data_IF_536025872896
#
_entry.id   IF_536025872896
#
_cell.length_a   1.000
_cell.length_b   1.000
_cell.length_c   1.000
_cell.angle_alpha   90.00
_cell.angle_beta   90.00
_cell.angle_gamma   90.00
#
_symmetry.space_group_name_H-M   'P 1'
#
loop_
_entity.id
_entity.type
_entity.pdbx_description
1 polymer ?
#
# COMPACT_ATOMS: atom_id res chain seq x y z
N UNK A 1 3.04 -16.12 -3.70
CA UNK A 1 3.00 -14.51 -4.52
C UNK A 1 2.86 -13.37 -3.60
N UNK A 2 3.46 -12.98 -3.21
CA UNK A 2 3.68 -11.78 -2.68
C UNK A 2 2.87 -10.41 -2.83
N UNK A 3 2.22 -9.82 -2.05
CA UNK A 3 1.54 -8.41 -2.94
C UNK A 3 1.39 -7.72 -1.61
N UNK A 4 2.31 -6.49 -2.50
CA UNK A 4 2.10 -4.93 -1.49
C UNK A 4 0.37 -4.34 -1.87
N UNK A 5 -0.43 -4.69 -1.10
CA UNK A 5 -1.61 -3.62 -0.77
C UNK A 5 -1.50 -1.79 -0.74
N UNK A 6 -1.33 -1.61 -1.69
CA UNK A 6 -1.04 -0.24 -2.03
C UNK A 6 -2.29 0.87 -1.01
N UNK A 7 -1.78 2.01 -0.40
CA UNK A 7 -2.50 3.19 0.18
C UNK A 7 -4.23 3.07 -0.17
N UNK A 8 -3.82 3.31 -1.48
CA UNK A 8 -4.93 3.44 -2.02
C UNK A 8 -6.44 2.45 -2.17
N UNK A 9 -5.90 1.25 -2.52
CA UNK A 9 -6.55 -0.45 -1.96
C UNK A 9 -7.13 -0.31 -0.78
N UNK A 10 -6.14 0.10 0.32
CA UNK A 10 -6.45 0.25 1.90
C UNK A 10 -8.01 0.82 2.18
N UNK A 11 -7.78 1.80 1.43
CA UNK A 11 -8.70 3.27 1.78
C UNK A 11 -10.13 2.85 1.16
N UNK A 12 -10.07 1.64 -0.23
CA UNK A 12 -11.34 1.35 -0.94
C UNK A 12 -11.81 0.12 0.06
N UNK A 13 -10.68 -0.77 0.50
CA UNK A 13 -11.23 -1.52 1.58
C UNK A 13 -12.01 -1.11 2.64
N UNK A 14 -11.32 -0.38 3.78
CA UNK A 14 -12.03 0.30 4.42
C UNK A 14 -13.20 0.98 4.24
N UNK A 15 -13.37 1.57 2.90
CA UNK A 15 -14.58 2.15 2.57
C UNK A 15 -15.77 1.13 2.16
N UNK A 16 -15.23 -0.03 2.09
CA UNK A 16 -16.24 -1.10 1.75
C UNK A 16 -17.10 -0.42 0.55
N UNK A 17 -16.39 -0.53 -0.54
CA UNK A 17 -16.10 0.21 -1.77
C UNK A 17 -16.09 -1.54 -2.91
N UNK A 18 -16.85 -1.01 -4.37
CA UNK A 18 -17.06 -2.51 -5.23
C UNK A 18 -15.71 -2.80 -5.57
N UNK A 19 -14.76 -2.16 -5.24
CA UNK A 19 -13.17 -2.46 -5.83
C UNK A 19 -12.72 -2.38 -4.36
N UNK A 20 -13.13 -2.42 -3.34
CA UNK A 20 -12.81 -2.62 -2.24
C UNK A 20 -13.09 -3.95 -1.67
N UNK A 21 -14.69 -4.28 -2.27
CA UNK A 21 -14.73 -6.01 -2.24
C UNK A 21 -13.83 -6.83 -3.04
N UNK A 22 -13.09 -6.14 -3.98
CA UNK A 22 -11.70 -6.96 -4.89
C UNK A 22 -10.79 -7.28 -3.90
N UNK A 23 -10.37 -5.95 -3.50
CA UNK A 23 -8.98 -6.01 -2.41
C UNK A 23 -9.24 -7.26 -1.00
N UNK A 24 -10.74 -6.69 -0.55
CA UNK A 24 -11.14 -7.51 0.58
C UNK A 24 -10.52 -9.46 0.02
N UNK A 25 -10.85 -9.72 -1.14
CA UNK A 25 -10.24 -11.36 -1.77
C UNK A 25 -8.92 -11.24 -0.99
N UNK A 26 -8.25 -10.81 -1.25
CA UNK A 26 -6.57 -10.60 -1.40
C UNK A 26 -6.34 -10.66 0.37
N UNK A 27 -6.59 -9.76 0.83
CA UNK A 27 -6.98 -9.70 2.39
C UNK A 27 -7.07 -10.43 3.20
N UNK A 28 -8.31 -11.38 2.91
CA UNK A 28 -8.84 -12.84 2.86
C UNK A 28 -8.03 -14.01 2.93
N UNK A 29 -7.73 -13.99 1.44
CA UNK A 29 -6.42 -15.66 0.98
C UNK A 29 -5.24 -15.66 1.58
N UNK A 30 -5.53 -16.43 2.70
CA UNK A 30 -4.34 -16.87 3.45
C UNK A 30 -3.18 -17.50 2.74
N UNK A 31 -3.56 -18.13 1.65
CA UNK A 31 -2.26 -18.34 1.05
C UNK A 31 -1.80 -17.19 -0.06
N UNK A 32 -2.16 -15.67 0.36
CA UNK A 32 -1.44 -14.88 0.05
C UNK A 32 -0.56 -14.15 1.12
N UNK A 33 0.99 -13.80 0.54
CA UNK A 33 1.96 -13.10 1.43
C UNK A 33 0.82 -11.84 1.11
N UNK A 34 0.87 -10.79 2.10
CA UNK A 34 0.69 -9.76 2.10
C UNK A 34 1.58 -8.66 3.18
N UNK A 35 2.58 -8.04 2.08
CA UNK A 35 2.97 -6.53 2.97
C UNK A 35 2.60 -5.77 2.80
N UNK A 36 2.70 -4.51 3.48
CA UNK A 36 2.71 -3.29 3.90
C UNK A 36 3.95 -2.14 4.21
N UNK A 37 3.98 -1.53 3.26
CA UNK A 37 5.54 -0.38 3.81
C UNK A 37 4.65 0.68 4.88
N UNK A 38 5.68 1.01 5.51
CA UNK A 38 5.51 1.91 7.05
C UNK A 38 4.92 3.31 6.41
N UNK A 39 5.29 3.37 4.61
CA UNK A 39 4.65 4.73 4.32
C UNK A 39 2.67 4.21 4.19
N UNK A 40 2.48 3.20 3.78
CA UNK A 40 1.53 2.91 3.81
C UNK A 40 0.31 2.83 4.99
N UNK A 41 1.27 2.43 6.34
CA UNK A 41 0.65 2.50 7.52
C UNK A 41 0.36 3.72 8.15
N UNK A 42 1.19 4.70 7.70
CA UNK A 42 1.12 6.76 7.75
C UNK A 42 -0.07 7.19 7.36
N UNK A 43 -0.12 6.61 6.10
CA UNK A 43 -0.86 7.19 5.16
C UNK A 43 -2.30 6.82 5.81
N UNK A 44 -2.83 5.74 5.63
CA UNK A 44 -3.88 4.98 6.01
C UNK A 44 -4.19 5.75 7.84
N UNK A 45 -3.70 5.70 8.38
CA UNK A 45 -3.56 6.47 9.88
C UNK A 45 -3.94 7.16 9.75
N UNK A 46 -3.27 8.57 9.00
CA UNK A 46 -3.67 9.50 8.83
C UNK A 46 -5.07 10.08 8.33
N UNK A 47 -5.41 9.64 7.00
CA UNK A 47 -6.12 9.37 6.41
C UNK A 47 -7.89 9.42 7.67
N UNK A 48 -7.82 8.41 8.23
CA UNK A 48 -8.54 8.50 9.47
C UNK A 48 -8.74 9.31 10.63
N UNK A 49 -7.36 9.75 10.38
CA UNK A 49 -7.55 10.86 11.43
C UNK A 49 -8.38 11.87 10.98
N UNK A 50 -7.76 12.10 10.45
CA UNK A 50 -8.75 13.32 9.00
C UNK A 50 -9.84 13.49 8.94
N UNK A 51 -10.72 12.10 8.76
CA UNK A 51 -11.73 11.93 8.50
C UNK A 51 -13.14 11.38 9.52
N UNK A 52 -12.17 10.84 10.61
CA UNK A 52 -13.28 10.03 11.91
C UNK A 52 -12.21 10.66 12.84
N UNK A 53 -11.71 9.63 13.63
CA UNK A 53 -11.14 9.71 14.78
C UNK A 53 -9.81 8.90 15.32
N UNK A 54 -8.98 9.43 16.09
CA UNK A 54 -8.03 8.34 16.34
C UNK A 54 -8.52 6.57 17.03
N UNK A 55 -9.79 6.58 17.38
CA UNK A 55 -10.28 5.09 17.64
C UNK A 55 -10.46 4.36 16.71
N UNK A 56 -11.11 5.06 15.43
CA UNK A 56 -11.06 4.43 13.91
C UNK A 56 -9.56 4.01 13.60
N UNK A 57 -8.60 5.40 13.53
CA UNK A 57 -6.91 5.18 13.08
C UNK A 57 -6.62 3.30 13.85
N UNK A 58 -6.61 4.09 15.08
CA UNK A 58 -6.10 2.30 15.86
C UNK A 58 -6.59 1.25 15.52
N UNK A 59 -8.09 1.37 15.04
CA UNK A 59 -8.70 0.21 15.00
C UNK A 59 -8.21 -0.41 13.50
N UNK A 60 -8.12 0.43 12.20
CA UNK A 60 -7.66 0.21 11.03
C UNK A 60 -6.40 -0.03 10.73
N UNK A 61 -5.56 0.48 11.51
CA UNK A 61 -3.99 0.50 12.26
C UNK A 61 -4.03 -1.25 12.99
N UNK A 62 -4.81 -2.14 13.67
CA UNK A 62 -4.13 -3.22 13.90
C UNK A 62 -4.88 -4.26 13.04
N UNK A 63 -6.02 -3.81 11.95
CA UNK A 63 -6.51 -4.81 11.13
C UNK A 63 -5.35 -4.87 10.17
N UNK A 64 -4.68 -3.94 9.51
CA UNK A 64 -3.57 -4.14 8.92
C UNK A 64 -2.06 -4.76 9.43
N UNK A 65 -1.72 -4.52 10.51
CA UNK A 65 -0.68 -5.10 11.69
C UNK A 65 -1.11 -6.65 11.59
N UNK A 66 -2.22 -6.87 11.46
CA UNK A 66 -3.09 -8.47 12.00
C UNK A 66 -2.56 -9.28 10.54
N UNK A 67 -2.92 -8.64 9.95
CA UNK A 67 -2.87 -9.33 8.54
C UNK A 67 -1.56 -9.39 7.73
N UNK A 68 -0.77 -8.19 7.76
CA UNK A 68 0.65 -7.92 6.70
C UNK A 68 1.98 -8.06 7.40
N UNK A 69 2.64 -8.26 6.74
CA UNK A 69 4.03 -8.27 7.00
C UNK A 69 4.67 -6.69 7.06
N UNK A 70 4.90 -5.78 8.18
CA UNK A 70 5.37 -4.49 7.79
C UNK A 70 6.47 -4.20 7.63
N UNK A 71 6.55 -3.79 6.31
CA UNK A 71 8.32 -3.37 5.62
C UNK A 71 8.62 -1.96 6.07
N UNK A 72 9.78 -1.53 7.11
CA UNK A 72 10.12 -0.16 7.72
C UNK A 72 10.96 0.63 6.43
N UNK A 73 10.62 1.46 6.41
CA UNK A 73 11.08 2.43 5.23
C UNK A 73 12.96 2.34 5.73
N UNK A 74 13.71 1.12 5.39
CA UNK A 74 15.63 1.87 5.48
C UNK A 74 15.83 2.39 4.62
N UNK A 75 17.56 2.28 4.89
CA UNK A 75 18.45 3.18 3.92
C UNK A 75 18.24 2.39 2.80
N UNK A 76 18.12 1.23 2.33
CA UNK A 76 18.43 1.41 1.33
C UNK A 76 16.96 1.29 0.51
N UNK A 77 15.90 1.39 1.17
CA UNK A 77 14.49 1.87 0.51
C UNK A 77 14.29 3.11 0.01
N UNK A 78 14.91 3.95 1.26
CA UNK A 78 14.94 5.36 1.35
C UNK A 78 16.00 5.97 -0.22
N UNK A 79 16.91 5.03 -0.48
CA UNK A 79 17.69 5.59 -1.55
C UNK A 79 17.09 5.32 -2.95
N UNK A 80 16.55 4.02 -2.63
CA UNK A 80 15.99 3.83 -3.82
C UNK A 80 14.83 4.39 -4.47
N UNK A 81 13.80 4.98 -3.30
CA UNK A 81 12.90 5.91 -3.23
C UNK A 81 13.33 6.82 -3.91
N UNK A 82 14.15 7.71 -3.58
CA UNK A 82 15.07 8.96 -3.62
C UNK A 82 15.46 8.86 -5.14
N UNK A 83 15.74 7.49 -5.82
CA UNK A 83 15.76 7.70 -7.11
C UNK A 83 15.05 7.42 -7.98
N UNK A 84 13.83 6.59 -7.85
CA UNK A 84 12.19 6.91 -8.81
C UNK A 84 11.96 8.18 -8.41
N UNK A 85 11.93 8.57 -7.62
CA UNK A 85 11.10 9.91 -7.29
C UNK A 85 12.13 11.06 -9.07
N UNK A 86 13.37 10.87 -8.52
CA UNK A 86 14.36 11.92 -9.44
C UNK A 86 14.14 11.60 -10.73
N UNK A 87 13.96 10.26 -11.40
CA UNK A 87 13.89 9.55 -12.63
C UNK A 87 12.11 9.50 -12.80
N UNK A 88 10.89 9.87 -11.75
CA UNK A 88 9.92 9.96 -12.28
C UNK A 88 9.07 11.12 -12.12
N UNK A 89 8.29 11.97 -12.47
CA UNK A 89 7.35 12.63 -11.81
C UNK A 89 6.15 12.32 -10.06
N UNK A 90 7.16 11.42 -9.25
CA UNK A 90 6.16 10.80 -8.65
C UNK A 90 6.30 11.60 -6.88
N UNK A 91 5.50 11.48 -6.15
CA UNK A 91 5.56 12.12 -5.01
C UNK A 91 6.37 10.53 -3.52
N UNK A 92 7.25 11.31 -3.49
CA UNK A 92 8.16 10.58 -2.47
C UNK A 92 7.37 9.20 -1.66
N UNK A 93 6.32 9.30 -0.93
CA UNK A 93 5.43 8.57 -0.73
C UNK A 93 5.11 7.25 -1.52
N UNK A 94 5.04 7.57 -3.16
CA UNK A 94 4.28 6.71 -3.54
C UNK A 94 6.03 5.90 -4.82
N UNK A 95 7.18 6.70 -4.56
CA UNK A 95 8.12 5.99 -4.62
C UNK A 95 8.99 5.16 -4.03
N UNK A 96 8.67 5.39 -2.58
CA UNK A 96 9.56 4.72 -1.09
C UNK A 96 8.22 3.05 -1.36
N UNK A 97 7.11 3.36 -1.74
CA UNK A 97 6.29 2.11 -1.81
C UNK A 97 6.73 1.13 -2.69
N UNK A 98 7.03 1.88 -3.73
CA UNK A 98 7.46 1.33 -5.07
C UNK A 98 8.86 0.18 -4.83
N UNK A 99 9.51 1.28 -4.00
CA UNK A 99 10.74 0.67 -4.31
C UNK A 99 10.98 -0.12 -2.85
N UNK A 100 10.14 -0.17 -2.11
CA UNK A 100 9.22 -1.21 -1.17
C UNK A 100 8.96 -2.31 -2.32
N UNK A 101 7.92 -2.43 -3.18
CA UNK A 101 7.31 -3.62 -3.65
C UNK A 101 8.83 -4.09 -4.70
N UNK A 102 9.71 -3.25 -5.17
CA UNK A 102 10.35 -3.98 -6.04
C UNK A 102 11.85 -5.01 -5.48
N UNK A 103 12.16 -4.14 -4.07
CA UNK A 103 13.37 -5.08 -3.31
C UNK A 103 12.46 -6.32 -2.55
N UNK A 104 11.22 -6.59 -2.75
CA UNK A 104 10.65 -7.39 -1.51
C UNK A 104 10.03 -8.21 -2.26
N UNK A 105 10.47 -8.07 -3.86
CA UNK A 105 9.66 -9.16 -5.19
C UNK A 105 8.18 -8.76 -4.74
N UNK A 106 7.58 -7.77 -4.77
CA UNK A 106 6.34 -8.15 -4.77
C UNK A 106 5.09 -7.27 -6.05
N UNK A 107 4.05 -7.98 -5.61
CA UNK A 107 3.23 -7.07 -7.01
C UNK A 107 2.41 -6.34 -6.23
N UNK A 108 2.39 -4.81 -6.65
CA UNK A 108 1.64 -3.71 -6.23
C UNK A 108 0.52 -3.97 -6.46
N UNK A 109 -1.11 -4.09 -5.44
CA UNK A 109 -1.94 -4.01 -5.81
C UNK A 109 -2.75 -2.52 -5.38
N UNK A 110 -3.02 -1.64 -6.34
CA UNK A 110 -3.51 -0.23 -6.47
C UNK A 110 -4.43 0.28 -7.50
N UNK A 111 -5.18 1.19 -7.22
CA UNK A 111 -5.73 1.93 -8.42
C UNK A 111 -5.22 3.32 -8.68
N UNK A 112 -4.34 3.51 -8.08
CA UNK A 112 -3.37 5.01 -8.02
C UNK A 112 -2.80 5.04 -9.43
N UNK A 113 -3.21 6.20 -10.41
CA UNK A 113 -2.60 6.50 -11.56
C UNK A 113 -0.98 6.81 -11.55
N UNK A 114 -0.24 6.63 -11.01
CA UNK A 114 1.07 6.79 -10.56
C UNK A 114 1.48 5.47 -10.87
N UNK A 115 0.78 4.38 -10.65
CA UNK A 115 1.23 2.80 -10.92
C UNK A 115 0.51 2.20 -12.27
N UNK A 116 -0.14 2.81 -13.07
CA UNK A 116 -0.98 2.07 -13.91
C UNK A 116 0.39 2.19 -15.15
N UNK A 117 0.53 1.16 -15.59
CA UNK A 117 1.44 0.61 -16.82
C UNK A 117 2.86 -0.23 -16.01
N UNK A 118 3.01 0.07 -15.00
CA UNK A 118 4.38 -0.42 -14.99
C UNK A 118 4.51 -1.80 -14.77
N UNK A 119 5.60 -2.86 -14.25
CA UNK A 119 5.45 -4.27 -14.45
C UNK A 119 5.29 -4.33 -12.81
N UNK A 120 4.77 -5.40 -12.55
CA UNK A 120 4.06 -6.14 -11.21
C UNK A 120 3.58 -5.26 -10.57
N UNK A 121 2.45 -4.82 -10.92
CA UNK A 121 0.88 -4.06 -10.99
C UNK A 121 0.31 -4.96 -10.81
N UNK A 122 -0.69 -5.26 -10.02
CA UNK A 122 -2.37 -5.64 -10.92
C UNK A 122 -3.29 -4.07 -10.26
N UNK A 123 -3.26 -3.52 -11.51
CA UNK A 123 -3.89 -2.19 -11.29
C UNK A 123 -5.81 -2.22 -11.36
N UNK A 124 -6.54 -1.61 -10.24
CA UNK A 124 -7.70 -1.59 -10.11
C UNK A 124 -8.61 -0.44 -10.72
N UNK A 125 -7.54 0.55 -10.63
CA UNK A 125 -8.62 2.18 -11.30
C UNK A 125 -8.45 1.74 -12.74
N UNK A 126 -9.30 3.06 -13.64
CA UNK A 126 -9.82 2.36 -14.78
C UNK A 126 -8.35 2.80 -15.77
#
# INVERSE_FOLDING_TARGET
MTVLIDSWAWAEFFAGSKIGEIVKTYVMDEDQEIIISSINLAEIYRLALDRFDEKTAEKRRRAMISRCYLIPVDEEIAISGAKFRHERDWGLGDALIYATAIREDATVLTGDPHFKGLNDVIFLGD
#
